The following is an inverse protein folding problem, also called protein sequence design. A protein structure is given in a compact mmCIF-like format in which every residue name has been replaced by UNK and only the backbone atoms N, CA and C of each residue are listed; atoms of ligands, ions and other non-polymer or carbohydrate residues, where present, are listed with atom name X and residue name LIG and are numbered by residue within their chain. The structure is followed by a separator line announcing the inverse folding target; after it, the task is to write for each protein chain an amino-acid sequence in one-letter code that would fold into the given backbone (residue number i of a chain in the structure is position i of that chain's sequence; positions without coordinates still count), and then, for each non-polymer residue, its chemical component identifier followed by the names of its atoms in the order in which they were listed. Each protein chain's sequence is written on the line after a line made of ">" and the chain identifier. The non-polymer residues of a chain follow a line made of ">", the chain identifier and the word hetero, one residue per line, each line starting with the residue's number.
data_IF_180189367339
#
_entry.id   IF_180189367339
#
_cell.length_a   1.000
_cell.length_b   1.000
_cell.length_c   1.000
_cell.angle_alpha   90.00
_cell.angle_beta   90.00
_cell.angle_gamma   90.00
#
_symmetry.space_group_name_H-M   'P 1'
#
loop_
_entity.id
_entity.type
_entity.pdbx_description
1 polymer ?
#
# COMPACT_ATOMS: atom_id res chain seq x y z
N UNK A 1 -68.40 -44.05 -12.90
CA UNK A 1 -67.70 -43.55 -11.92
C UNK A 1 -66.88 -42.52 -12.11
N UNK A 2 -66.85 -41.97 -10.84
CA UNK A 2 -66.92 -40.50 -10.61
C UNK A 2 -65.95 -40.23 -9.30
N UNK A 3 -65.47 -38.91 -9.39
CA UNK A 3 -64.08 -38.31 -8.37
C UNK A 3 -63.22 -39.15 -7.20
N UNK A 4 -62.14 -38.58 -7.36
CA UNK A 4 -61.71 -37.03 -6.86
C UNK A 4 -60.28 -36.77 -7.30
N UNK A 5 -60.61 -35.55 -7.51
CA UNK A 5 -59.33 -34.68 -7.54
C UNK A 5 -58.97 -34.17 -5.88
N UNK A 6 -57.54 -33.90 -5.58
CA UNK A 6 -57.26 -33.34 -4.31
C UNK A 6 -55.57 -33.43 -4.12
N UNK A 7 -54.97 -32.34 -4.34
CA UNK A 7 -54.64 -31.10 -4.00
C UNK A 7 -53.75 -31.19 -2.75
N UNK A 8 -52.34 -30.01 -2.38
CA UNK A 8 -51.93 -29.87 -1.03
C UNK A 8 -50.65 -30.44 -1.25
N UNK A 9 -49.51 -30.06 -0.88
CA UNK A 9 -48.84 -28.99 -0.44
C UNK A 9 -47.20 -28.73 -1.23
N UNK A 10 -47.14 -27.91 -1.28
CA UNK A 10 -46.39 -26.62 -0.98
C UNK A 10 -45.34 -27.08 0.20
N UNK A 11 -44.11 -26.98 0.02
CA UNK A 11 -42.78 -27.11 0.76
C UNK A 11 -41.34 -26.94 0.28
N UNK A 12 -40.12 -26.45 1.15
CA UNK A 12 -39.80 -24.54 0.41
C UNK A 12 -38.57 -24.85 -0.49
N UNK A 13 -38.39 -23.67 -1.20
CA UNK A 13 -37.15 -23.48 -1.60
C UNK A 13 -36.32 -23.11 0.19
N UNK A 14 -34.92 -23.56 0.11
CA UNK A 14 -33.97 -22.96 1.05
C UNK A 14 -33.04 -24.15 0.73
N UNK A 15 -32.11 -24.65 -0.29
CA UNK A 15 -30.86 -24.99 0.16
C UNK A 15 -29.97 -24.18 0.43
N UNK A 16 -30.10 -23.68 1.85
CA UNK A 16 -29.25 -23.00 2.43
C UNK A 16 -27.25 -23.14 1.70
N UNK A 17 -27.39 -21.88 1.07
CA UNK A 17 -26.24 -21.16 1.31
C UNK A 17 -25.55 -21.94 2.69
N UNK A 18 -24.72 -23.18 2.22
CA UNK A 18 -23.67 -23.47 3.19
C UNK A 18 -22.76 -22.38 3.96
N UNK A 19 -23.31 -21.90 5.16
CA UNK A 19 -22.35 -20.48 5.98
C UNK A 19 -20.98 -21.33 5.59
N UNK A 20 -20.36 -20.71 4.70
CA UNK A 20 -19.12 -20.56 4.85
C UNK A 20 -18.16 -20.19 6.52
N UNK A 21 -17.31 -20.86 6.62
CA UNK A 21 -16.22 -20.79 8.14
C UNK A 21 -15.89 -19.25 7.96
N UNK A 22 -16.45 -18.75 9.46
CA UNK A 22 -16.22 -17.12 9.79
C UNK A 22 -14.33 -17.31 9.46
N UNK A 23 -13.51 -18.14 9.53
CA UNK A 23 -12.15 -17.94 8.83
C UNK A 23 -12.40 -18.23 7.39
N UNK A 24 -12.75 -18.93 6.84
CA UNK A 24 -12.52 -18.76 5.17
C UNK A 24 -13.13 -17.47 4.96
N UNK A 25 -14.61 -16.58 5.09
CA UNK A 25 -14.73 -15.55 4.95
C UNK A 25 -13.72 -14.37 5.52
N UNK A 26 -12.93 -14.68 6.24
CA UNK A 26 -11.92 -13.32 6.53
C UNK A 26 -11.00 -13.54 5.37
N UNK A 27 -10.02 -14.67 5.15
CA UNK A 27 -9.47 -14.77 3.88
C UNK A 27 -9.96 -13.98 2.96
N UNK A 28 -10.60 -14.60 2.35
CA UNK A 28 -11.22 -14.41 1.02
C UNK A 28 -11.49 -12.25 1.47
N UNK A 29 -11.99 -11.90 2.56
CA UNK A 29 -11.93 -10.67 2.54
C UNK A 29 -10.55 -10.01 2.46
N UNK A 30 -9.56 -10.52 3.34
CA UNK A 30 -8.45 -10.37 3.47
C UNK A 30 -7.70 -10.29 1.96
N UNK A 31 -7.97 -11.55 1.07
CA UNK A 31 -7.34 -11.08 -0.44
C UNK A 31 -8.05 -10.06 -1.07
N UNK A 32 -9.84 -9.70 -1.22
CA UNK A 32 -10.38 -8.60 -1.82
C UNK A 32 -9.19 -7.40 -1.42
N UNK A 33 -9.30 -7.41 -0.54
CA UNK A 33 -8.26 -6.19 0.37
C UNK A 33 -7.17 -5.84 -0.77
N UNK A 34 -6.15 -7.03 -0.70
CA UNK A 34 -4.91 -7.34 -1.20
C UNK A 34 -5.11 -6.90 -2.56
N UNK A 35 -6.42 -7.21 -3.34
CA UNK A 35 -5.93 -6.94 -4.55
C UNK A 35 -6.77 -5.39 -5.39
N UNK A 36 -7.29 -5.16 -4.53
CA UNK A 36 -8.12 -3.44 -4.46
C UNK A 36 -6.58 -2.84 -4.06
N UNK A 37 -5.55 -3.43 -3.44
CA UNK A 37 -4.09 -2.39 -2.89
C UNK A 37 -3.38 -2.52 -4.22
N UNK A 38 -3.19 -4.12 -4.92
CA UNK A 38 -2.46 -4.34 -6.11
C UNK A 38 -3.00 -3.50 -7.05
N UNK A 39 -3.88 -3.53 -7.44
CA UNK A 39 -4.69 -2.60 -8.51
C UNK A 39 -4.30 -0.96 -8.54
N UNK A 40 -4.83 -0.58 -7.20
CA UNK A 40 -4.31 0.83 -6.88
C UNK A 40 -2.69 1.18 -6.92
N UNK A 41 -2.00 -0.11 -6.91
CA UNK A 41 -0.44 0.02 -6.66
C UNK A 41 -0.14 0.52 -8.45
N UNK A 42 -0.34 -1.00 -9.18
CA UNK A 42 -0.21 -1.07 -10.76
C UNK A 42 -0.89 0.15 -11.59
N UNK A 43 -2.23 1.06 -10.83
CA UNK A 43 -2.58 2.55 -11.42
C UNK A 43 -1.91 4.10 -11.20
N UNK A 44 -1.07 3.53 -9.80
CA UNK A 44 0.10 4.77 -9.47
C UNK A 44 0.79 5.02 -9.88
N UNK A 45 1.02 6.74 -10.52
CA UNK A 45 2.16 7.60 -11.34
C UNK A 45 2.68 8.19 -10.49
N UNK A 46 2.30 8.31 -9.45
CA UNK A 46 2.77 9.54 -8.41
C UNK A 46 3.99 8.34 -7.28
N UNK A 47 5.27 9.31 -7.21
CA UNK A 47 6.20 8.22 -6.47
C UNK A 47 5.70 8.22 -4.63
N UNK A 48 5.23 9.57 -4.71
CA UNK A 48 4.49 9.65 -2.58
C UNK A 48 3.75 8.73 -2.49
N UNK A 49 3.08 8.79 -3.21
CA UNK A 49 2.01 7.80 -2.92
C UNK A 49 2.00 6.36 -3.47
N UNK A 50 2.60 5.95 -4.41
CA UNK A 50 3.70 4.68 -4.53
C UNK A 50 4.21 4.26 -3.29
N UNK A 51 5.20 5.23 -2.39
CA UNK A 51 5.47 4.81 -1.15
C UNK A 51 4.67 4.29 -0.16
N UNK A 52 3.42 5.00 -0.07
CA UNK A 52 2.84 4.78 1.25
C UNK A 52 1.74 3.41 0.75
N UNK A 53 1.51 3.54 -0.60
CA UNK A 53 0.66 2.04 -1.21
C UNK A 53 1.43 0.71 -0.43
N UNK A 54 2.66 1.17 -1.16
CA UNK A 54 3.58 -0.08 -0.68
C UNK A 54 3.83 -0.40 0.82
N UNK A 55 4.02 0.80 1.98
CA UNK A 55 4.08 0.66 2.97
C UNK A 55 2.77 -0.37 3.02
N UNK A 56 0.88 -0.11 2.72
CA UNK A 56 0.30 -0.71 3.23
C UNK A 56 -0.04 -1.52 2.79
N UNK A 57 0.62 -2.39 1.88
CA UNK A 57 1.10 -3.89 1.17
C UNK A 57 1.30 -4.37 2.11
N UNK A 58 2.72 -3.70 2.52
CA UNK A 58 3.63 -4.56 3.02
C UNK A 58 2.89 -5.15 5.20
N UNK A 59 2.41 -4.05 5.22
CA UNK A 59 1.60 -4.02 6.46
C UNK A 59 0.37 -5.52 6.45
N UNK A 60 -0.36 -5.07 5.46
CA UNK A 60 -1.39 -6.34 5.17
C UNK A 60 -1.01 -7.15 5.00
N UNK A 61 -0.01 -7.60 4.47
CA UNK A 61 0.80 -8.50 3.79
C UNK A 61 1.06 -9.68 5.14
N UNK A 62 2.27 -8.58 6.22
CA UNK A 62 2.76 -9.23 7.28
C UNK A 62 1.47 -9.56 8.28
N UNK A 63 0.52 -9.22 8.37
CA UNK A 63 -0.82 -9.44 8.98
C UNK A 63 -1.54 -10.77 8.34
N UNK A 64 -1.53 -10.92 7.10
CA UNK A 64 -2.00 -11.77 6.63
C UNK A 64 -1.42 -12.97 6.57
N UNK A 65 0.06 -12.80 6.14
CA UNK A 65 0.69 -14.22 6.49
C UNK A 65 0.99 -14.46 8.09
N UNK A 66 0.98 -13.53 8.43
CA UNK A 66 1.08 -14.38 9.87
C UNK A 66 -0.29 -14.92 10.84
N UNK A 67 -1.03 -14.67 10.36
CA UNK A 67 -2.69 -15.59 10.35
C UNK A 67 -2.58 -17.02 10.00
N UNK A 68 -2.19 -16.91 8.69
CA UNK A 68 -1.98 -18.44 7.72
C UNK A 68 -0.62 -19.59 8.28
N UNK A 69 0.13 -18.81 9.15
CA UNK A 69 1.09 -18.92 9.12
C UNK A 69 1.19 -19.80 10.52
N UNK A 70 -0.07 -18.71 11.37
CA UNK A 70 -0.09 -19.31 12.91
C UNK A 70 -0.47 -20.51 13.16
N UNK A 71 0.07 -20.93 14.84
CA UNK A 71 -0.57 -22.71 15.16
C UNK A 71 -2.29 -23.11 15.50
N UNK A 72 -2.87 -22.36 14.93
CA UNK A 72 -4.44 -22.00 14.80
C UNK A 72 -4.52 -21.67 13.44
N UNK A 73 -4.04 -21.50 12.57
CA UNK A 73 -4.14 -20.96 10.87
C UNK A 73 -3.94 -22.41 9.94
N UNK A 74 -3.40 -22.07 9.25
CA UNK A 74 -3.01 -23.21 7.41
C UNK A 74 -2.47 -24.33 8.03
N UNK A 75 -1.50 -24.34 9.06
CA UNK A 75 -0.30 -25.21 9.39
C UNK A 75 -1.57 -26.06 10.42
N UNK A 76 -2.41 -25.69 11.06
CA UNK A 76 -3.17 -26.91 12.05
C UNK A 76 -3.88 -27.14 11.17
N UNK A 77 -4.54 -26.91 10.20
CA UNK A 77 -5.82 -27.70 9.14
C UNK A 77 -5.01 -28.41 8.24
N UNK A 78 -4.14 -28.15 7.87
CA UNK A 78 -3.37 -29.24 7.10
C UNK A 78 -2.32 -30.25 7.52
N UNK A 79 -2.09 -30.09 8.56
CA UNK A 79 -1.87 -31.44 9.75
C UNK A 79 -2.19 -32.34 10.17
N UNK A 80 -3.68 -31.91 10.11
CA UNK A 80 -4.79 -32.81 10.52
C UNK A 80 -5.92 -32.95 10.10
N UNK A 81 -5.81 -32.65 8.33
CA UNK A 81 -7.05 -32.89 7.67
C UNK A 81 -6.35 -33.16 6.35
N UNK A 82 -4.60 -32.62 5.75
CA UNK A 82 -4.18 -33.28 4.29
C UNK A 82 -2.38 -33.22 4.72
N UNK A 83 -2.13 -34.00 5.93
CA UNK A 83 -0.82 -34.47 6.05
C UNK A 83 0.49 -34.23 4.98
N UNK A 84 -0.06 -35.20 3.88
CA UNK A 84 0.57 -35.69 2.41
C UNK A 84 1.08 -33.72 1.58
N UNK A 85 0.28 -32.90 1.77
CA UNK A 85 0.30 -31.92 1.49
C UNK A 85 1.49 -30.69 2.39
N UNK A 86 1.71 -30.95 3.46
CA UNK A 86 3.14 -30.51 4.29
C UNK A 86 4.19 -30.20 3.41
N UNK A 87 4.58 -30.66 2.09
CA UNK A 87 5.53 -29.76 1.04
C UNK A 87 4.71 -28.80 0.51
N UNK A 88 3.51 -29.09 0.16
CA UNK A 88 3.53 -27.62 -0.48
C UNK A 88 3.42 -26.39 0.86
N UNK A 89 2.73 -26.99 1.81
CA UNK A 89 2.15 -25.46 2.72
C UNK A 89 3.40 -25.04 2.99
N UNK A 90 4.58 -25.71 3.23
CA UNK A 90 6.06 -24.75 3.80
C UNK A 90 6.74 -24.04 2.28
N UNK A 91 5.58 -24.88 1.06
CA UNK A 91 7.08 -24.05 -0.36
C UNK A 91 5.66 -22.62 0.08
N UNK A 92 4.37 -22.61 0.45
CA UNK A 92 3.81 -21.58 0.12
C UNK A 92 4.74 -20.16 1.60
N UNK A 93 4.96 -21.02 2.69
CA UNK A 93 5.44 -20.35 3.47
C UNK A 93 7.09 -19.54 3.10
N UNK A 94 7.74 -20.35 2.28
CA UNK A 94 8.61 -19.25 1.23
C UNK A 94 8.98 -18.48 0.24
N UNK A 95 8.08 -18.98 -0.68
CA UNK A 95 6.66 -18.08 -1.08
C UNK A 95 6.58 -16.72 -0.48
N UNK A 96 5.82 -16.50 0.62
CA UNK A 96 5.60 -15.46 1.42
C UNK A 96 6.89 -14.76 2.01
N UNK A 97 8.07 -15.20 2.41
CA UNK A 97 9.17 -14.60 2.65
C UNK A 97 9.50 -14.17 1.43
N UNK A 98 9.70 -14.41 0.33
CA UNK A 98 9.80 -14.15 -1.18
C UNK A 98 9.38 -13.17 -1.34
N UNK A 99 8.31 -13.02 -1.23
CA UNK A 99 7.15 -11.92 -1.19
C UNK A 99 6.92 -10.74 -0.55
N UNK A 100 7.54 -10.89 0.77
CA UNK A 100 7.77 -9.75 1.78
C UNK A 100 9.19 -9.05 1.78
N UNK A 101 10.23 -9.93 0.67
CA UNK A 101 11.42 -9.24 0.55
C UNK A 101 11.27 -8.60 -0.71
N UNK A 102 10.61 -8.88 -1.82
CA UNK A 102 10.29 -8.18 -2.65
C UNK A 102 9.56 -6.86 -2.48
N UNK A 103 8.54 -6.97 -1.59
CA UNK A 103 7.94 -5.44 -1.12
C UNK A 103 8.91 -4.41 -0.70
N UNK A 104 10.19 -4.85 0.39
CA UNK A 104 10.60 -4.39 1.30
C UNK A 104 11.84 -3.16 0.34
N UNK A 105 12.40 -4.74 -0.76
CA UNK A 105 13.17 -3.86 -2.07
C UNK A 105 12.36 -2.80 -2.78
N UNK A 106 11.26 -2.68 -3.01
CA UNK A 106 9.83 -2.00 -3.52
C UNK A 106 10.43 -0.77 -2.46
N UNK A 107 9.99 -0.88 -1.61
CA UNK A 107 9.83 0.46 -0.46
C UNK A 107 10.46 0.64 -0.31
N UNK A 108 12.37 0.64 0.04
CA UNK A 108 13.47 0.97 -0.31
C UNK A 108 13.73 2.12 -1.60
N UNK A 109 13.57 1.08 -2.49
CA UNK A 109 13.76 1.69 -3.95
C UNK A 109 12.69 2.89 -3.71
N UNK A 110 11.42 3.09 -3.84
CA UNK A 110 11.09 4.32 -4.10
C UNK A 110 11.33 5.21 -3.09
N UNK A 111 11.18 4.68 -1.49
CA UNK A 111 11.92 6.01 -0.47
C UNK A 111 12.94 6.57 -1.52
N UNK A 112 14.17 5.80 -1.94
CA UNK A 112 15.40 6.65 -2.37
C UNK A 112 15.04 7.67 -3.48
N UNK A 113 14.45 7.44 -4.31
CA UNK A 113 13.64 8.49 -5.35
C UNK A 113 13.03 9.18 -4.61
N UNK A 114 12.45 9.13 -3.78
CA UNK A 114 11.54 10.33 -3.11
C UNK A 114 12.28 11.25 -2.62
N UNK A 115 12.96 10.46 -1.51
CA UNK A 115 14.28 11.31 -1.05
C UNK A 115 15.01 11.97 -1.53
N UNK A 116 15.67 11.52 -2.56
CA UNK A 116 16.27 12.28 -3.81
C UNK A 116 16.22 13.18 -4.18
N UNK A 117 14.75 13.46 -4.91
CA UNK A 117 13.77 14.64 -5.50
C UNK A 117 13.76 15.22 -4.41
N UNK A 118 13.58 15.09 -3.69
CA UNK A 118 13.13 16.24 -2.70
C UNK A 118 14.57 17.07 -2.05
N UNK A 119 15.64 15.99 -1.30
CA UNK A 119 16.53 16.82 -1.53
C UNK A 119 17.46 17.82 -2.61
N UNK A 120 16.80 17.44 -3.60
CA UNK A 120 17.56 18.51 -4.83
C UNK A 120 16.68 19.42 -5.16
N UNK A 121 15.54 19.64 -5.01
CA UNK A 121 14.08 20.69 -4.86
C UNK A 121 14.69 21.71 -3.31
N UNK A 122 15.10 21.08 -2.26
CA UNK A 122 15.67 21.88 -0.94
C UNK A 122 16.83 22.55 -1.72
N UNK A 123 17.94 21.57 -2.00
CA UNK A 123 18.99 23.10 -2.08
C UNK A 123 18.62 23.71 -3.60
N UNK A 124 18.20 23.69 -4.66
CA UNK A 124 17.73 24.70 -5.78
C UNK A 124 17.33 25.60 -4.80
N UNK A 125 15.92 25.56 -3.65
CA UNK A 125 15.17 26.53 -3.13
C UNK A 125 16.18 27.48 -2.37
N UNK A 126 17.67 26.71 -1.96
CA UNK A 126 18.37 27.54 -0.78
C UNK A 126 19.25 28.69 -1.79
N UNK A 127 20.02 27.84 -2.46
CA UNK A 127 20.59 28.52 -3.94
C UNK A 127 19.96 29.59 -4.23
N UNK A 128 18.39 29.55 -4.38
CA UNK A 128 17.33 30.96 -4.97
C UNK A 128 17.64 31.78 -4.05
N UNK A 129 17.49 31.23 -2.33
CA UNK A 129 17.33 31.97 -1.50
C UNK A 129 18.77 32.89 -1.15
N UNK A 130 19.77 32.07 -1.30
CA UNK A 130 20.86 33.07 -1.44
C UNK A 130 20.98 33.95 -2.71
N UNK A 131 21.09 33.46 -3.78
CA UNK A 131 21.03 34.15 -5.15
C UNK A 131 20.18 35.92 -4.80
N UNK A 132 18.78 35.81 -3.94
CA UNK A 132 17.83 36.74 -3.99
C UNK A 132 18.35 37.70 -2.59
N UNK A 133 19.33 37.14 -1.43
CA UNK A 133 19.52 37.87 -0.64
C UNK A 133 20.87 38.56 -1.11
N UNK A 134 21.93 37.90 -2.19
CA UNK A 134 22.83 38.68 -2.96
C UNK A 134 22.58 40.02 -3.77
N UNK A 135 21.51 39.40 -4.59
CA UNK A 135 20.93 40.43 -5.39
C UNK A 135 20.26 41.48 -4.56
N UNK A 136 19.51 41.92 -3.69
CA UNK A 136 19.08 42.85 -2.35
C UNK A 136 19.92 43.37 -1.88
N UNK A 137 21.39 42.95 -1.73
CA UNK A 137 22.00 43.80 -1.21
C UNK A 137 23.04 44.71 -2.24
N UNK A 138 23.17 43.73 -3.06
CA UNK A 138 23.68 44.58 -4.55
C UNK A 138 22.38 46.08 -4.88
N UNK A 139 21.50 45.65 -4.36
CA UNK A 139 20.34 46.65 -4.84
C UNK A 139 20.45 47.77 -3.75
N UNK A 140 20.47 47.72 -2.73
CA UNK A 140 20.54 48.49 -1.58
C UNK A 140 21.79 49.13 -1.31
N UNK A 141 23.30 48.60 -1.86
CA UNK A 141 24.60 49.36 -2.08
C UNK A 141 24.24 50.70 -3.33
N UNK A 142 23.73 49.88 -4.52
CA UNK A 142 23.10 51.02 -5.91
C UNK A 142 22.63 52.13 -5.51
N UNK A 143 21.65 52.15 -4.39
CA UNK A 143 20.50 52.76 -4.02
C UNK A 143 21.12 53.77 -3.20
N UNK A 144 21.79 53.15 -1.85
CA UNK A 144 23.13 54.48 -0.97
C UNK A 144 23.83 55.03 -2.22
N UNK A 145 24.59 54.45 -3.14
CA UNK A 145 25.69 55.23 -4.18
C UNK A 145 24.86 56.35 -4.37
N UNK A 146 23.58 56.22 -4.93
CA UNK A 146 22.98 57.19 -5.65
C UNK A 146 22.29 58.07 -5.02
N UNK A 147 22.04 57.90 -3.60
CA UNK A 147 21.35 58.79 -2.95
C UNK A 147 22.38 59.83 -2.35
N UNK A 148 24.02 59.44 -1.94
CA UNK A 148 24.60 59.93 -1.55
C UNK A 148 25.84 60.66 -2.42
N UNK A 149 25.76 60.43 -3.53
CA UNK A 149 26.46 60.67 -4.72
C UNK A 149 25.38 62.97 -5.16
N UNK A 150 24.01 62.28 -4.97
CA UNK A 150 23.17 62.98 -5.48
C UNK A 150 22.58 64.41 -4.17
N UNK A 151 23.29 63.70 -3.40
CA UNK A 151 23.33 65.02 -1.88
C UNK A 151 24.75 65.70 -1.32
N UNK A 152 25.81 64.66 -2.38
CA UNK A 152 27.22 65.52 -2.45
C UNK A 152 27.42 66.89 -3.25
N UNK A 153 26.98 67.14 -4.25
CA UNK A 153 26.62 68.33 -5.12
C UNK A 153 25.74 69.68 -4.29
N UNK A 154 27.04 70.29 -2.96
CA UNK A 154 26.90 71.70 -3.03
C UNK A 154 28.30 72.07 -2.78
#
# INVERSE_FOLDING_TARGET
>A
MARSAETSASGPETQASRGESPARRRIDDEHRRLNELLRSLTHSHDPVRLQTLLGELRELLVEHFEHEEATDGLHELVTEGAAHRMPNLQHLFEEHREILKTVDALVAQIGAIVDGAWREVRDGVSDLAETLRRHERDEEDLFSEAFYSDLGRV
#
